data_IF_593598722842
#
_entry.id   IF_593598722842
#
_cell.length_a   1.000
_cell.length_b   1.000
_cell.length_c   1.000
_cell.angle_alpha   90.00
_cell.angle_beta   90.00
_cell.angle_gamma   90.00
#
_symmetry.space_group_name_H-M   'P 1'
#
loop_
_entity.id
_entity.type
_entity.pdbx_description
1 polymer ?
#
# COMPACT_ATOMS: atom_id res chain seq x y z
N UNK A 1 -3.51 9.98 -24.89
CA UNK A 1 -3.89 9.45 -23.59
C UNK A 1 -3.61 10.45 -22.47
N UNK A 2 -4.65 10.77 -21.70
CA UNK A 2 -4.55 11.77 -20.63
C UNK A 2 -5.48 11.38 -19.50
N UNK A 3 -5.09 10.40 -18.69
CA UNK A 3 -5.91 10.02 -17.54
C UNK A 3 -5.99 11.14 -16.52
N UNK A 4 -7.13 11.21 -15.84
CA UNK A 4 -7.36 12.18 -14.78
C UNK A 4 -7.64 11.43 -13.49
N UNK A 5 -6.85 11.69 -12.47
CA UNK A 5 -6.99 11.03 -11.18
C UNK A 5 -7.58 12.00 -10.17
N UNK A 6 -8.01 11.45 -9.03
CA UNK A 6 -8.56 12.24 -7.95
C UNK A 6 -7.62 12.30 -6.77
N UNK A 7 -7.92 13.22 -5.86
CA UNK A 7 -7.11 13.40 -4.68
C UNK A 7 -7.30 12.23 -3.71
N UNK A 8 -6.30 12.02 -2.87
CA UNK A 8 -6.35 11.00 -1.83
C UNK A 8 -6.55 11.68 -0.49
N UNK A 9 -7.51 11.19 0.27
CA UNK A 9 -8.00 11.91 1.44
C UNK A 9 -8.10 10.98 2.63
N UNK A 10 -7.93 11.54 3.83
CA UNK A 10 -8.06 10.79 5.07
C UNK A 10 -8.36 11.75 6.20
N UNK A 11 -9.31 11.40 7.06
CA UNK A 11 -9.64 12.20 8.23
C UNK A 11 -9.17 11.57 9.53
N UNK A 12 -9.35 10.26 9.67
CA UNK A 12 -8.91 9.56 10.86
C UNK A 12 -7.48 9.06 10.72
N UNK A 13 -7.10 8.20 11.66
CA UNK A 13 -5.76 7.64 11.67
C UNK A 13 -5.51 6.79 10.43
N UNK A 14 -4.24 6.64 10.07
CA UNK A 14 -3.83 5.87 8.91
C UNK A 14 -2.49 5.23 9.22
N UNK A 15 -2.50 3.98 9.64
CA UNK A 15 -1.30 3.31 10.14
C UNK A 15 -0.71 2.46 9.02
N UNK A 16 -0.13 3.12 8.02
CA UNK A 16 0.48 2.42 6.89
C UNK A 16 1.84 1.92 7.36
N UNK A 17 1.87 0.69 7.86
CA UNK A 17 3.04 0.21 8.59
C UNK A 17 4.17 -0.16 7.64
N UNK A 18 3.93 -1.12 6.75
CA UNK A 18 5.04 -1.75 6.04
C UNK A 18 4.61 -2.06 4.61
N UNK A 19 4.88 -1.13 3.70
CA UNK A 19 4.32 -1.23 2.36
C UNK A 19 5.16 -0.41 1.39
N UNK A 20 4.72 -0.38 0.13
CA UNK A 20 5.44 0.28 -0.95
C UNK A 20 4.45 0.96 -1.88
N UNK A 21 4.72 2.22 -2.22
CA UNK A 21 3.82 3.03 -3.04
C UNK A 21 4.54 3.44 -4.32
N UNK A 22 3.78 3.55 -5.40
CA UNK A 22 4.27 4.06 -6.67
C UNK A 22 3.23 5.01 -7.24
N UNK A 23 3.68 5.97 -8.04
CA UNK A 23 2.77 6.91 -8.68
C UNK A 23 3.44 7.50 -9.91
N UNK A 24 2.66 7.72 -10.96
CA UNK A 24 3.18 8.29 -12.18
C UNK A 24 3.65 7.23 -13.15
N UNK A 25 4.12 7.70 -14.31
CA UNK A 25 4.55 6.82 -15.38
C UNK A 25 5.74 6.00 -14.90
N UNK A 26 5.55 4.69 -14.78
CA UNK A 26 6.57 3.78 -14.26
C UNK A 26 6.70 2.57 -15.18
N UNK A 27 7.28 2.74 -16.36
CA UNK A 27 7.53 1.57 -17.22
C UNK A 27 8.50 0.61 -16.55
N UNK A 28 8.26 -0.68 -16.73
CA UNK A 28 9.10 -1.72 -16.16
C UNK A 28 9.45 -2.73 -17.23
N UNK A 29 10.73 -3.09 -17.31
CA UNK A 29 11.21 -4.09 -18.24
C UNK A 29 12.09 -5.15 -17.60
N UNK A 30 12.68 -4.88 -16.45
CA UNK A 30 13.46 -5.85 -15.72
C UNK A 30 12.58 -6.76 -14.90
N UNK A 31 13.02 -7.01 -13.67
CA UNK A 31 12.29 -7.88 -12.75
C UNK A 31 11.97 -7.13 -11.46
N UNK A 32 10.77 -7.37 -10.94
CA UNK A 32 10.35 -6.88 -9.64
C UNK A 32 9.85 -8.05 -8.82
N UNK A 33 10.35 -8.18 -7.60
CA UNK A 33 10.02 -9.31 -6.74
C UNK A 33 9.46 -8.79 -5.43
N UNK A 34 8.35 -9.37 -4.99
CA UNK A 34 7.71 -9.03 -3.72
C UNK A 34 7.41 -10.33 -3.01
N UNK A 35 8.07 -10.57 -1.88
CA UNK A 35 7.84 -11.78 -1.11
C UNK A 35 7.75 -11.42 0.37
N UNK A 36 6.80 -12.05 1.07
CA UNK A 36 6.46 -11.69 2.43
C UNK A 36 6.26 -12.96 3.24
N UNK A 37 6.97 -13.09 4.36
CA UNK A 37 6.89 -14.28 5.20
C UNK A 37 7.33 -14.00 6.63
N UNK A 38 6.52 -13.26 7.39
CA UNK A 38 6.70 -13.25 8.85
C UNK A 38 6.32 -14.60 9.41
N UNK A 39 7.04 -15.06 10.43
CA UNK A 39 6.81 -16.41 10.91
C UNK A 39 6.72 -16.58 12.42
N UNK A 40 6.59 -15.50 13.19
CA UNK A 40 6.09 -15.62 14.56
C UNK A 40 5.45 -14.28 14.92
N UNK A 41 4.14 -14.18 14.71
CA UNK A 41 3.43 -12.92 14.86
C UNK A 41 2.02 -13.22 15.34
N UNK A 42 1.51 -12.40 16.27
CA UNK A 42 0.16 -12.54 16.81
C UNK A 42 -0.56 -11.20 16.71
N UNK A 43 -1.08 -10.86 15.53
CA UNK A 43 -1.73 -9.56 15.36
C UNK A 43 -3.10 -9.53 16.01
N UNK A 44 -3.59 -8.32 16.26
CA UNK A 44 -4.99 -8.09 16.61
C UNK A 44 -5.50 -6.90 15.82
N UNK A 45 -6.75 -6.99 15.37
CA UNK A 45 -7.38 -5.93 14.59
C UNK A 45 -8.74 -5.62 15.20
N UNK A 46 -9.13 -4.35 15.16
CA UNK A 46 -10.34 -3.91 15.82
C UNK A 46 -11.53 -3.75 14.89
N UNK A 47 -12.72 -3.96 15.45
CA UNK A 47 -13.97 -3.75 14.75
C UNK A 47 -14.47 -2.34 14.88
N UNK A 48 -15.76 -2.15 14.60
CA UNK A 48 -16.38 -0.83 14.68
C UNK A 48 -17.73 -0.95 15.36
N UNK A 49 -18.25 0.19 15.80
CA UNK A 49 -19.60 0.27 16.34
C UNK A 49 -20.50 1.12 15.44
N UNK B 1 0.91 12.06 -23.91
CA UNK B 1 0.48 11.60 -22.60
C UNK B 1 0.75 12.64 -21.51
N UNK B 2 -0.30 13.00 -20.78
CA UNK B 2 -0.21 14.05 -19.76
C UNK B 2 -1.18 13.72 -18.64
N UNK B 3 -0.82 12.77 -17.78
CA UNK B 3 -1.69 12.45 -16.64
C UNK B 3 -1.78 13.61 -15.67
N UNK B 4 -2.94 13.73 -15.03
CA UNK B 4 -3.18 14.74 -14.01
C UNK B 4 -3.51 14.05 -12.70
N UNK B 5 -2.74 14.35 -11.66
CA UNK B 5 -2.93 13.74 -10.36
C UNK B 5 -3.52 14.76 -9.40
N UNK B 6 -3.99 14.27 -8.26
CA UNK B 6 -4.56 15.11 -7.23
C UNK B 6 -3.65 15.20 -6.02
N UNK B 7 -3.96 16.16 -5.16
CA UNK B 7 -3.18 16.38 -3.96
C UNK B 7 -3.42 15.26 -2.96
N UNK B 8 -2.44 15.05 -2.08
CA UNK B 8 -2.54 14.08 -1.00
C UNK B 8 -2.77 14.82 0.30
N UNK B 9 -3.76 14.38 1.06
CA UNK B 9 -4.27 15.15 2.18
C UNK B 9 -4.42 14.28 3.41
N UNK B 10 -4.27 14.88 4.58
CA UNK B 10 -4.45 14.18 5.85
C UNK B 10 -4.75 15.20 6.93
N UNK B 11 -5.73 14.90 7.78
CA UNK B 11 -6.08 15.76 8.90
C UNK B 11 -5.66 15.16 10.24
N UNK B 12 -5.87 13.87 10.44
CA UNK B 12 -5.47 13.21 11.66
C UNK B 12 -4.05 12.68 11.58
N UNK B 13 -3.71 11.85 12.56
CA UNK B 13 -2.38 11.28 12.63
C UNK B 13 -2.12 10.37 11.44
N UNK B 14 -0.84 10.18 11.13
CA UNK B 14 -0.41 9.36 10.00
C UNK B 14 0.92 8.71 10.38
N UNK B 15 0.87 7.48 10.86
CA UNK B 15 2.04 6.81 11.41
C UNK B 15 2.65 5.91 10.34
N UNK B 16 3.27 6.51 9.34
CA UNK B 16 3.90 5.76 8.26
C UNK B 16 5.24 5.26 8.78
N UNK B 17 5.23 4.04 9.33
CA UNK B 17 6.37 3.58 10.12
C UNK B 17 7.52 3.16 9.21
N UNK B 18 7.29 2.17 8.35
CA UNK B 18 8.40 1.48 7.71
C UNK B 18 8.01 1.13 6.28
N UNK B 19 8.32 2.01 5.33
CA UNK B 19 7.80 1.87 3.99
C UNK B 19 8.67 2.63 3.00
N UNK B 20 8.27 2.62 1.73
CA UNK B 20 9.03 3.22 0.65
C UNK B 20 8.07 3.88 -0.33
N UNK B 21 8.38 5.12 -0.71
CA UNK B 21 7.52 5.91 -1.59
C UNK B 21 8.28 6.25 -2.87
N UNK B 22 7.55 6.33 -3.98
CA UNK B 22 8.09 6.78 -5.25
C UNK B 22 7.08 7.72 -5.89
N UNK B 23 7.57 8.64 -6.71
CA UNK B 23 6.69 9.57 -7.42
C UNK B 23 7.41 10.10 -8.65
N UNK B 24 6.66 10.29 -9.73
CA UNK B 24 7.22 10.79 -10.96
C UNK B 24 7.70 9.69 -11.87
N UNK B 25 8.21 10.11 -13.03
CA UNK B 25 8.65 9.17 -14.05
C UNK B 25 9.81 8.35 -13.51
N UNK B 26 9.60 7.05 -13.35
CA UNK B 26 10.59 6.15 -12.76
C UNK B 26 10.72 4.90 -13.62
N UNK B 27 11.34 5.01 -14.79
CA UNK B 27 11.59 3.80 -15.60
C UNK B 27 12.52 2.86 -14.86
N UNK B 28 12.27 1.57 -15.00
CA UNK B 28 13.07 0.54 -14.36
C UNK B 28 13.43 -0.53 -15.38
N UNK B 29 14.71 -0.91 -15.40
CA UNK B 29 15.20 -1.95 -16.28
C UNK B 29 16.04 -3.00 -15.57
N UNK B 30 16.61 -2.69 -14.41
CA UNK B 30 17.35 -3.65 -13.63
C UNK B 30 16.43 -4.51 -12.79
N UNK B 31 16.83 -4.71 -11.54
CA UNK B 31 16.07 -5.53 -10.61
C UNK B 31 15.72 -4.72 -9.37
N UNK B 32 14.50 -4.92 -8.87
CA UNK B 32 14.05 -4.37 -7.60
C UNK B 32 13.51 -5.50 -6.75
N UNK B 33 13.98 -5.59 -5.51
CA UNK B 33 13.60 -6.67 -4.62
C UNK B 33 13.02 -6.09 -3.34
N UNK B 34 11.88 -6.63 -2.91
CA UNK B 34 11.21 -6.23 -1.68
C UNK B 34 10.87 -7.50 -0.92
N UNK B 35 11.50 -7.70 0.24
CA UNK B 35 11.22 -8.87 1.05
C UNK B 35 11.10 -8.46 2.51
N UNK B 36 10.13 -9.04 3.20
CA UNK B 36 9.76 -8.62 4.55
C UNK B 36 9.50 -9.85 5.40
N UNK B 37 10.18 -9.94 6.54
CA UNK B 37 10.06 -11.10 7.42
C UNK B 37 10.46 -10.76 8.86
N UNK B 38 9.65 -9.98 9.56
CA UNK B 38 9.79 -9.91 11.02
C UNK B 38 9.36 -11.23 11.63
N UNK B 39 10.05 -11.66 12.69
CA UNK B 39 9.78 -12.99 13.21
C UNK B 39 9.65 -13.09 14.73
N UNK B 40 9.52 -11.98 15.45
CA UNK B 40 8.98 -12.04 16.81
C UNK B 40 8.35 -10.67 17.10
N UNK B 41 7.05 -10.56 16.84
CA UNK B 41 6.36 -9.28 16.92
C UNK B 41 4.93 -9.54 17.38
N UNK B 42 4.42 -8.67 18.25
CA UNK B 42 3.05 -8.77 18.76
C UNK B 42 2.35 -7.42 18.59
N UNK B 43 1.87 -7.13 17.38
CA UNK B 43 1.25 -5.82 17.14
C UNK B 43 -0.14 -5.75 17.75
N UNK B 44 -0.62 -4.51 17.94
CA UNK B 44 -2.02 -4.25 18.24
C UNK B 44 -2.49 -3.08 17.38
N UNK B 45 -3.73 -3.17 16.90
CA UNK B 45 -4.32 -2.13 16.06
C UNK B 45 -5.69 -1.77 16.62
N UNK B 46 -6.06 -0.50 16.52
CA UNK B 46 -7.28 -0.02 17.13
C UNK B 46 -8.43 0.13 16.16
N UNK B 47 -9.64 -0.04 16.69
CA UNK B 47 -10.87 0.15 15.94
C UNK B 47 -11.35 1.58 16.00
N UNK B 48 -12.63 1.78 15.68
CA UNK B 48 -13.22 3.11 15.69
C UNK B 48 -14.60 3.04 16.34
N UNK B 49 -15.11 4.21 16.71
CA UNK B 49 -16.47 4.33 17.21
C UNK B 49 -17.33 5.16 16.26
N UNK C 1 -8.28 7.82 -25.56
CA UNK C 1 -8.60 7.23 -24.27
C UNK C 1 -8.28 8.19 -23.12
N UNK C 2 -9.28 8.45 -22.29
CA UNK C 2 -9.15 9.41 -21.19
C UNK C 2 -10.03 8.96 -20.03
N UNK C 3 -9.58 7.95 -19.29
CA UNK C 3 -10.35 7.51 -18.12
C UNK C 3 -10.40 8.58 -17.05
N UNK C 4 -11.51 8.60 -16.32
CA UNK C 4 -11.71 9.52 -15.21
C UNK C 4 -11.92 8.71 -13.94
N UNK C 5 -11.09 8.94 -12.94
CA UNK C 5 -11.16 8.22 -11.68
C UNK C 5 -11.72 9.14 -10.60
N UNK C 6 -12.08 8.54 -9.47
CA UNK C 6 -12.60 9.27 -8.34
C UNK C 6 -11.60 9.29 -7.19
N UNK C 7 -11.88 10.17 -6.23
CA UNK C 7 -11.02 10.31 -5.08
C UNK C 7 -11.15 9.10 -4.16
N UNK C 8 -10.11 8.86 -3.38
CA UNK C 8 -10.10 7.80 -2.38
C UNK C 8 -10.25 8.42 -1.00
N UNK C 9 -11.17 7.88 -0.22
CA UNK C 9 -11.62 8.54 1.00
C UNK C 9 -11.65 7.56 2.15
N UNK C 10 -11.43 8.07 3.36
CA UNK C 10 -11.50 7.26 4.57
C UNK C 10 -11.75 8.18 5.76
N UNK C 11 -12.66 7.77 6.64
CA UNK C 11 -12.95 8.52 7.86
C UNK C 11 -12.41 7.83 9.11
N UNK C 12 -12.57 6.52 9.21
CA UNK C 12 -12.06 5.78 10.33
C UNK C 12 -10.64 5.31 10.11
N UNK C 13 -10.20 4.41 10.99
CA UNK C 13 -8.85 3.88 10.92
C UNK C 13 -8.65 3.08 9.64
N UNK C 14 -7.39 2.97 9.22
CA UNK C 14 -7.03 2.26 8.00
C UNK C 14 -5.66 1.63 8.23
N UNK C 15 -5.63 0.36 8.60
CA UNK C 15 -4.41 -0.31 9.01
C UNK C 15 -3.85 -1.09 7.83
N UNK C 16 -3.33 -0.39 6.84
CA UNK C 16 -2.75 -1.02 5.65
C UNK C 16 -1.37 -1.53 6.04
N UNK C 17 -1.30 -2.78 6.48
CA UNK C 17 -0.09 -3.26 7.14
C UNK C 17 1.00 -3.58 6.12
N UNK C 18 0.73 -4.50 5.20
CA UNK C 18 1.82 -5.09 4.42
C UNK C 18 1.33 -5.33 3.00
N UNK C 19 1.55 -4.36 2.12
CA UNK C 19 0.93 -4.41 0.80
C UNK C 19 1.71 -3.54 -0.17
N UNK C 20 1.21 -3.46 -1.41
CA UNK C 20 1.87 -2.75 -2.49
C UNK C 20 0.83 -2.04 -3.34
N UNK C 21 1.07 -0.76 -3.63
CA UNK C 21 0.13 0.06 -4.38
C UNK C 21 0.77 0.54 -5.67
N UNK C 22 -0.03 0.69 -6.72
CA UNK C 22 0.40 1.26 -7.98
C UNK C 22 -0.68 2.22 -8.46
N UNK C 23 -0.28 3.22 -9.24
CA UNK C 23 -1.24 4.17 -9.79
C UNK C 23 -0.63 4.82 -11.02
N UNK C 24 -1.46 5.07 -12.03
CA UNK C 24 -1.00 5.70 -13.25
C UNK C 24 -0.56 4.69 -14.29
N UNK C 25 -0.15 5.22 -15.44
CA UNK C 25 0.24 4.39 -16.56
C UNK C 25 1.47 3.57 -16.17
N UNK C 26 1.30 2.26 -16.11
CA UNK C 26 2.36 1.34 -15.67
C UNK C 26 2.46 0.18 -16.64
N UNK C 27 2.99 0.40 -17.85
CA UNK C 27 3.21 -0.72 -18.76
C UNK C 27 4.23 -1.69 -18.18
N UNK C 28 4.00 -2.98 -18.41
CA UNK C 28 4.88 -4.03 -17.92
C UNK C 28 5.19 -4.99 -19.05
N UNK C 29 6.47 -5.32 -19.19
CA UNK C 29 6.93 -6.27 -20.19
C UNK C 29 7.85 -7.34 -19.64
N UNK C 30 8.49 -7.11 -18.50
CA UNK C 30 9.32 -8.10 -17.86
C UNK C 30 8.49 -9.06 -17.03
N UNK C 31 8.98 -9.35 -15.84
CA UNK C 31 8.32 -10.27 -14.93
C UNK C 31 8.03 -9.59 -13.60
N UNK C 32 6.87 -9.87 -13.03
CA UNK C 32 6.50 -9.44 -11.69
C UNK C 32 6.05 -10.66 -10.90
N UNK C 33 6.61 -10.83 -9.71
CA UNK C 33 6.33 -12.00 -8.89
C UNK C 33 5.83 -11.54 -7.53
N UNK C 34 4.74 -12.16 -7.07
CA UNK C 34 4.16 -11.88 -5.76
C UNK C 34 3.91 -13.22 -5.09
N UNK C 35 4.62 -13.50 -4.01
CA UNK C 35 4.44 -14.75 -3.28
C UNK C 35 4.41 -14.45 -1.79
N UNK C 36 3.51 -15.12 -1.07
CA UNK C 36 3.23 -14.83 0.32
C UNK C 36 3.08 -16.14 1.08
N UNK C 37 3.84 -16.30 2.16
CA UNK C 37 3.82 -17.53 2.95
C UNK C 37 4.31 -17.30 4.37
N UNK C 38 3.53 -16.61 5.20
CA UNK C 38 3.78 -16.66 6.64
C UNK C 38 3.44 -18.04 7.17
N UNK C 39 4.21 -18.53 8.13
CA UNK C 39 4.02 -19.91 8.56
C UNK C 39 4.00 -20.14 10.06
N UNK C 40 3.89 -19.09 10.88
CA UNK C 40 3.46 -19.29 12.27
C UNK C 40 2.82 -17.97 12.72
N UNK C 41 1.50 -17.88 12.57
CA UNK C 41 0.77 -16.64 12.80
C UNK C 41 -0.61 -16.99 13.33
N UNK C 42 -1.08 -16.22 14.31
CA UNK C 42 -2.41 -16.40 14.90
C UNK C 42 -3.15 -15.07 14.90
N UNK C 43 -3.73 -14.69 13.76
CA UNK C 43 -4.41 -13.40 13.68
C UNK C 43 -5.75 -13.42 14.39
N UNK C 44 -6.25 -12.23 14.71
CA UNK C 44 -7.63 -12.04 15.14
C UNK C 44 -8.19 -10.82 14.41
N UNK C 45 -9.46 -10.91 14.02
CA UNK C 45 -10.15 -9.83 13.32
C UNK C 45 -11.48 -9.57 14.00
N UNK C 46 -11.89 -8.30 14.03
CA UNK C 46 -13.07 -7.92 14.77
C UNK C 46 -14.30 -7.73 13.90
N UNK C 47 -15.46 -7.99 14.50
CA UNK C 47 -16.75 -7.78 13.86
C UNK C 47 -17.27 -6.37 14.07
N UNK C 48 -18.57 -6.20 13.86
CA UNK C 48 -19.20 -4.89 14.03
C UNK C 48 -20.52 -5.07 14.76
N UNK C 49 -21.03 -3.95 15.27
CA UNK C 49 -22.36 -3.91 15.87
C UNK C 49 -23.31 -3.05 15.05
N UNK D 1 5.50 14.13 -22.97
CA UNK D 1 5.02 13.73 -21.65
C UNK D 1 5.27 14.81 -20.61
N UNK D 2 4.20 15.22 -19.93
CA UNK D 2 4.27 16.30 -18.95
C UNK D 2 3.26 16.04 -17.85
N UNK D 3 3.56 15.12 -16.94
CA UNK D 3 2.65 14.87 -15.82
C UNK D 3 2.55 16.07 -14.90
N UNK D 4 1.37 16.23 -14.31
CA UNK D 4 1.11 17.29 -13.35
C UNK D 4 0.72 16.66 -12.02
N UNK D 5 1.46 16.98 -10.97
CA UNK D 5 1.22 16.44 -9.65
C UNK D 5 0.60 17.51 -8.76
N UNK D 6 0.09 17.07 -7.61
CA UNK D 6 -0.51 17.96 -6.64
C UNK D 6 0.36 18.09 -5.40
N UNK D 7 0.03 19.10 -4.60
CA UNK D 7 0.78 19.35 -3.38
C UNK D 7 0.48 18.27 -2.34
N UNK D 8 1.43 18.10 -1.42
CA UNK D 8 1.28 17.17 -0.31
C UNK D 8 1.02 17.97 0.96
N UNK D 9 -0.01 17.57 1.70
CA UNK D 9 -0.55 18.41 2.76
C UNK D 9 -0.75 17.58 4.02
N UNK D 10 -0.64 18.23 5.18
CA UNK D 10 -0.87 17.59 6.46
C UNK D 10 -1.20 18.66 7.49
N UNK D 11 -2.21 18.41 8.31
CA UNK D 11 -2.59 19.32 9.39
C UNK D 11 -2.22 18.78 10.76
N UNK D 12 -2.46 17.50 11.00
CA UNK D 12 -2.11 16.88 12.27
C UNK D 12 -0.70 16.33 12.26
N UNK D 13 -0.41 15.54 13.29
CA UNK D 13 0.91 14.95 13.43
C UNK D 13 1.20 13.98 12.29
N UNK D 14 2.48 13.77 12.03
CA UNK D 14 2.94 12.89 10.96
C UNK D 14 4.24 12.24 11.41
N UNK D 15 4.15 11.03 11.93
CA UNK D 15 5.29 10.37 12.56
C UNK D 15 5.92 9.42 11.55
N UNK D 16 6.59 9.97 10.54
CA UNK D 16 7.25 9.16 9.52
C UNK D 16 8.55 8.66 10.11
N UNK D 17 8.51 7.47 10.71
CA UNK D 17 9.61 7.03 11.56
C UNK D 17 10.78 6.54 10.71
N UNK D 18 10.56 5.52 9.89
CA UNK D 18 11.69 4.79 9.31
C UNK D 18 11.35 4.38 7.89
N UNK D 19 11.71 5.22 6.92
CA UNK D 19 11.23 5.03 5.56
C UNK D 19 12.15 5.74 4.58
N UNK D 20 11.79 5.67 3.30
CA UNK D 20 12.60 6.22 2.22
C UNK D 20 11.69 6.85 1.18
N UNK D 21 12.03 8.07 0.75
CA UNK D 21 11.21 8.83 -0.19
C UNK D 21 12.02 9.11 -1.45
N UNK D 22 11.34 9.15 -2.59
CA UNK D 22 11.93 9.54 -3.86
C UNK D 22 10.96 10.47 -4.57
N UNK D 23 11.49 11.35 -5.42
CA UNK D 23 10.65 12.25 -6.19
C UNK D 23 11.42 12.72 -7.41
N UNK D 24 10.71 12.87 -8.53
CA UNK D 24 11.33 13.32 -9.76
C UNK D 24 11.82 12.16 -10.61
N UNK D 25 12.37 12.53 -11.76
CA UNK D 25 12.84 11.54 -12.73
C UNK D 25 13.97 10.73 -12.10
N UNK D 26 13.73 9.44 -11.90
CA UNK D 26 14.68 8.55 -11.24
C UNK D 26 14.82 7.26 -12.04
N UNK D 27 15.48 7.32 -13.20
CA UNK D 27 15.74 6.07 -13.94
C UNK D 27 16.63 5.15 -13.13
N UNK D 28 16.36 3.85 -13.22
CA UNK D 28 17.12 2.84 -12.51
C UNK D 28 17.50 1.73 -13.47
N UNK D 29 18.77 1.33 -13.43
CA UNK D 29 19.28 0.24 -14.25
C UNK D 29 20.07 -0.79 -13.47
N UNK D 30 20.61 -0.43 -12.30
CA UNK D 30 21.30 -1.37 -11.45
C UNK D 30 20.34 -2.18 -10.61
N UNK D 31 20.69 -2.34 -9.34
CA UNK D 31 19.89 -3.10 -8.40
C UNK D 31 19.50 -2.24 -7.21
N UNK D 32 18.27 -2.40 -6.75
CA UNK D 32 17.79 -1.79 -5.52
C UNK D 32 17.20 -2.88 -4.64
N UNK D 33 17.62 -2.91 -3.38
CA UNK D 33 17.19 -3.96 -2.46
C UNK D 33 16.57 -3.31 -1.23
N UNK D 34 15.41 -3.82 -0.82
CA UNK D 34 14.71 -3.35 0.37
C UNK D 34 14.32 -4.58 1.17
N UNK D 35 14.90 -4.75 2.35
CA UNK D 35 14.57 -5.88 3.21
C UNK D 35 14.41 -5.40 4.64
N UNK D 36 13.40 -5.93 5.32
CA UNK D 36 12.99 -5.45 6.63
C UNK D 36 12.69 -6.64 7.52
N UNK D 37 13.32 -6.70 8.69
CA UNK D 37 13.15 -7.81 9.62
C UNK D 37 13.51 -7.42 11.05
N UNK D 38 12.69 -6.60 11.69
CA UNK D 38 12.78 -6.47 13.15
C UNK D 38 12.30 -7.76 13.80
N UNK D 39 12.95 -8.15 14.90
CA UNK D 39 12.64 -9.45 15.47
C UNK D 39 12.45 -9.48 16.98
N UNK D 40 12.31 -8.34 17.65
CA UNK D 40 11.72 -8.34 18.99
C UNK D 40 11.11 -6.95 19.20
N UNK D 41 9.82 -6.83 18.89
CA UNK D 41 9.14 -5.54 18.89
C UNK D 41 7.70 -5.75 19.30
N UNK D 42 7.17 -4.85 20.12
CA UNK D 42 5.78 -4.90 20.58
C UNK D 42 5.11 -3.55 20.33
N UNK D 43 4.68 -3.30 19.10
CA UNK D 43 4.09 -2.00 18.78
C UNK D 43 2.68 -1.87 19.34
N UNK D 44 2.22 -0.63 19.45
CA UNK D 44 0.81 -0.33 19.69
C UNK D 44 0.39 0.80 18.77
N UNK D 45 -0.83 0.72 18.25
CA UNK D 45 -1.38 1.73 17.35
C UNK D 45 -2.76 2.13 17.84
N UNK D 46 -3.10 3.40 17.67
CA UNK D 46 -4.33 3.93 18.22
C UNK D 46 -5.45 4.05 17.20
N UNK D 47 -6.68 3.92 17.70
CA UNK D 47 -7.88 4.10 16.90
C UNK D 47 -8.34 5.54 16.88
N UNK D 48 -9.60 5.74 16.50
CA UNK D 48 -10.17 7.08 16.43
C UNK D 48 -11.57 7.06 17.03
N UNK D 49 -12.07 8.25 17.34
CA UNK D 49 -13.45 8.42 17.79
C UNK D 49 -14.26 9.21 16.77
N UNK E 1 -12.87 5.64 -26.28
CA UNK E 1 -13.13 4.99 -25.00
C UNK E 1 -12.79 5.90 -23.82
N UNK E 2 -13.76 6.12 -22.95
CA UNK E 2 -13.61 7.03 -21.81
C UNK E 2 -14.43 6.51 -20.64
N UNK E 3 -13.94 5.48 -19.96
CA UNK E 3 -14.66 4.98 -18.79
C UNK E 3 -14.69 6.00 -17.67
N UNK E 4 -15.77 5.97 -16.90
CA UNK E 4 -15.94 6.84 -15.74
C UNK E 4 -16.09 5.97 -14.51
N UNK E 5 -15.23 6.18 -13.53
CA UNK E 5 -15.24 5.41 -12.29
C UNK E 5 -15.78 6.27 -11.16
N UNK E 6 -16.09 5.62 -10.04
CA UNK E 6 -16.58 6.29 -8.86
C UNK E 6 -15.54 6.28 -7.75
N UNK E 7 -15.80 7.11 -6.75
CA UNK E 7 -14.89 7.22 -5.62
C UNK E 7 -14.97 5.97 -4.75
N UNK E 8 -13.90 5.72 -4.01
CA UNK E 8 -13.83 4.61 -3.07
C UNK E 8 -13.95 5.17 -1.66
N UNK E 9 -14.83 4.59 -0.86
CA UNK E 9 -15.24 5.19 0.39
C UNK E 9 -15.22 4.16 1.51
N UNK E 10 -14.97 4.62 2.73
CA UNK E 10 -14.97 3.76 3.90
C UNK E 10 -15.20 4.62 5.14
N UNK E 11 -16.07 4.16 6.04
CA UNK E 11 -16.32 4.85 7.29
C UNK E 11 -15.73 4.12 8.49
N UNK E 12 -15.86 2.81 8.54
CA UNK E 12 -15.30 2.02 9.61
C UNK E 12 -13.88 1.59 9.32
N UNK E 13 -13.40 0.66 10.15
CA UNK E 13 -12.05 0.16 10.00
C UNK E 13 -11.88 -0.58 8.68
N UNK E 14 -10.64 -0.65 8.21
CA UNK E 14 -10.30 -1.31 6.96
C UNK E 14 -8.92 -1.92 7.11
N UNK E 15 -8.86 -3.20 7.42
CA UNK E 15 -7.61 -3.87 7.76
C UNK E 15 -7.09 -4.59 6.53
N UNK E 16 -6.61 -3.84 5.54
CA UNK E 16 -6.07 -4.42 4.32
C UNK E 16 -4.67 -4.91 4.63
N UNK E 17 -4.56 -6.18 5.01
CA UNK E 17 -3.32 -6.67 5.61
C UNK E 17 -2.26 -6.92 4.54
N UNK E 18 -2.55 -7.81 3.59
CA UNK E 18 -1.48 -8.34 2.75
C UNK E 18 -2.02 -8.54 1.33
N UNK E 19 -1.85 -7.53 0.49
CA UNK E 19 -2.52 -7.54 -0.80
C UNK E 19 -1.78 -6.61 -1.77
N UNK E 20 -2.33 -6.49 -2.98
CA UNK E 20 -1.72 -5.72 -4.05
C UNK E 20 -2.80 -4.99 -4.83
N UNK E 21 -2.59 -3.70 -5.08
CA UNK E 21 -3.57 -2.86 -5.76
C UNK E 21 -2.98 -2.31 -7.05
N UNK E 22 -3.83 -2.14 -8.06
CA UNK E 22 -3.45 -1.51 -9.31
C UNK E 22 -4.56 -0.55 -9.71
N UNK E 23 -4.21 0.49 -10.46
CA UNK E 23 -5.20 1.44 -10.94
C UNK E 23 -4.64 2.16 -12.16
N UNK E 24 -5.51 2.44 -13.12
CA UNK E 24 -5.11 3.13 -14.33
C UNK E 24 -4.69 2.17 -15.43
N UNK E 25 -4.34 2.75 -16.57
CA UNK E 25 -3.97 1.98 -17.74
C UNK E 25 -2.72 1.16 -17.43
N UNK E 26 -2.86 -0.16 -17.42
CA UNK E 26 -1.78 -1.07 -17.06
C UNK E 26 -1.69 -2.19 -18.08
N UNK E 27 -1.21 -1.91 -19.29
CA UNK E 27 -1.00 -2.99 -20.26
C UNK E 27 0.04 -3.96 -19.76
N UNK E 28 -0.17 -5.24 -20.03
CA UNK E 28 0.74 -6.29 -19.62
C UNK E 28 1.03 -7.20 -20.80
N UNK E 29 2.31 -7.50 -21.00
CA UNK E 29 2.75 -8.40 -22.06
C UNK E 29 3.70 -9.48 -21.58
N UNK E 30 4.38 -9.29 -20.46
CA UNK E 30 5.24 -10.29 -19.89
C UNK E 30 4.46 -11.30 -19.08
N UNK E 31 5.00 -11.63 -17.91
CA UNK E 31 4.38 -12.60 -17.02
C UNK E 31 4.14 -11.98 -15.65
N UNK E 32 3.00 -12.30 -15.06
CA UNK E 32 2.67 -11.94 -13.69
C UNK E 32 2.27 -13.19 -12.94
N UNK E 33 2.88 -13.41 -11.78
CA UNK E 33 2.65 -14.61 -11.00
C UNK E 33 2.18 -14.22 -9.60
N UNK E 34 1.12 -14.88 -9.13
CA UNK E 34 0.59 -14.67 -7.79
C UNK E 34 0.38 -16.04 -7.17
N UNK E 35 1.14 -16.35 -6.12
CA UNK E 35 1.00 -17.63 -5.44
C UNK E 35 1.03 -17.40 -3.94
N UNK E 36 0.16 -18.11 -3.23
CA UNK E 36 -0.07 -17.88 -1.81
C UNK E 36 -0.18 -19.22 -1.10
N UNK E 37 0.63 -19.42 -0.06
CA UNK E 37 0.65 -20.68 0.68
C UNK E 37 1.20 -20.51 2.09
N UNK E 38 0.43 -19.86 2.97
CA UNK E 38 0.73 -19.96 4.41
C UNK E 38 0.43 -21.38 4.88
N UNK E 39 1.25 -21.89 5.79
CA UNK E 39 1.10 -23.29 6.17
C UNK E 39 1.14 -23.58 7.66
N UNK E 40 1.04 -22.57 8.53
CA UNK E 40 0.66 -22.84 9.93
C UNK E 40 0.01 -21.55 10.45
N UNK E 41 -1.31 -21.48 10.35
CA UNK E 41 -2.05 -20.26 10.66
C UNK E 41 -3.40 -20.65 11.23
N UNK E 42 -3.85 -19.93 12.26
CA UNK E 42 -5.15 -20.16 12.89
C UNK E 42 -5.92 -18.85 12.97
N UNK E 43 -6.54 -18.43 11.87
CA UNK E 43 -7.24 -17.14 11.86
C UNK E 43 -8.56 -17.22 12.62
N UNK E 44 -9.06 -16.05 13.01
CA UNK E 44 -10.43 -15.90 13.49
C UNK E 44 -11.03 -14.66 12.84
N UNK E 45 -12.31 -14.76 12.49
CA UNK E 45 -13.04 -13.66 11.86
C UNK E 45 -14.35 -13.45 12.60
N UNK E 46 -14.78 -12.20 12.70
CA UNK E 46 -15.94 -11.86 13.49
C UNK E 46 -17.21 -11.66 12.68
N UNK E 47 -18.34 -11.96 13.30
CA UNK E 47 -19.65 -11.74 12.72
C UNK E 47 -20.18 -10.36 13.02
N UNK E 48 -21.49 -10.20 12.86
CA UNK E 48 -22.14 -8.91 13.10
C UNK E 48 -23.43 -9.14 13.87
N UNK E 49 -23.94 -8.05 14.45
CA UNK E 49 -25.25 -8.06 15.10
C UNK E 49 -26.24 -7.18 14.35
#
# INVERSE_FOLDING_TARGET
>A
LSPSFGSTWSTGTTNAVEDSFFQGITPVNGTMLFQNFPHHVNPVFGGTF
>B
LSPSFGSTWSTGTTNAVEDSFFQGITPVNGTMLFQNFPHHVNPVFGGTF
>C
LSPSFGSTWSTGTTNAVEDSFFQGITPVNGTMLFQNFPHHVNPVFGGTF
>D
LSPSFGSTWSTGTTNAVEDSFFQGITPVNGTMLFQNFPHHVNPVFGGTF
>E
LSPSFGSTWSTGTTNAVEDSFFQGITPVNGTMLFQNFPHHVNPVFGGTF
#
